data_IF_039110959711
#
_entry.id   IF_039110959711
#
_cell.length_a   1.000
_cell.length_b   1.000
_cell.length_c   1.000
_cell.angle_alpha   90.00
_cell.angle_beta   90.00
_cell.angle_gamma   90.00
#
_symmetry.space_group_name_H-M   'P 1'
#
loop_
_entity.id
_entity.type
_entity.pdbx_description
1 polymer ?
#
# COMPACT_ATOMS: atom_id res chain seq x y z
N UNK A 1 -33.70 -33.99 -3.09
CA UNK A 1 -32.42 -34.16 -2.16
C UNK A 1 -31.80 -32.68 -3.56
N UNK A 2 -32.14 -31.75 -2.34
CA UNK A 2 -31.65 -30.38 -3.39
C UNK A 2 -30.22 -30.52 -3.21
N UNK A 3 -29.60 -29.99 -4.32
CA UNK A 3 -27.88 -30.19 -4.37
C UNK A 3 -27.31 -28.67 -3.12
N UNK A 4 -27.05 -28.56 -2.33
CA UNK A 4 -26.08 -28.16 -1.59
C UNK A 4 -25.30 -26.94 -2.09
N UNK A 5 -25.90 -26.17 -2.64
CA UNK A 5 -24.95 -25.17 -3.68
C UNK A 5 -23.77 -24.52 -2.57
N UNK A 6 -22.33 -24.64 -2.56
CA UNK A 6 -21.92 -24.28 -1.59
C UNK A 6 -21.57 -22.47 -1.65
N UNK A 7 -21.88 -22.06 -0.47
CA UNK A 7 -21.90 -20.62 -0.79
C UNK A 7 -20.76 -19.90 -0.72
N UNK A 8 -19.70 -20.37 -0.81
CA UNK A 8 -18.57 -20.19 -1.56
C UNK A 8 -18.63 -20.20 -3.01
N UNK A 9 -19.72 -21.04 -4.26
CA UNK A 9 -19.03 -20.97 -5.35
C UNK A 9 -20.23 -19.81 -6.08
N UNK A 10 -20.71 -19.13 -5.20
CA UNK A 10 -21.68 -17.96 -6.07
C UNK A 10 -21.25 -16.58 -6.45
N UNK A 11 -21.64 -16.37 -7.39
CA UNK A 11 -21.35 -14.86 -8.33
C UNK A 11 -20.82 -13.83 -7.18
N UNK A 12 -21.92 -13.93 -6.44
CA UNK A 12 -21.97 -12.83 -5.19
C UNK A 12 -21.21 -13.13 -4.43
N UNK A 13 -20.41 -14.43 -3.72
CA UNK A 13 -19.56 -14.15 -2.41
C UNK A 13 -18.36 -13.67 -3.36
N UNK A 14 -17.78 -13.99 -4.56
CA UNK A 14 -16.40 -13.97 -4.97
C UNK A 14 -16.64 -12.27 -5.52
N UNK A 15 -18.22 -11.57 -5.58
CA UNK A 15 -17.60 -10.11 -5.93
C UNK A 15 -17.88 -9.45 -5.16
N UNK A 16 -18.19 -10.02 -3.91
CA UNK A 16 -17.81 -9.42 -2.37
C UNK A 16 -16.39 -9.51 -2.18
N UNK A 17 -16.07 -11.04 -2.03
CA UNK A 17 -14.35 -10.64 -1.34
C UNK A 17 -13.77 -9.88 -2.23
N UNK A 18 -13.94 -9.84 -3.48
CA UNK A 18 -13.50 -9.05 -4.96
C UNK A 18 -13.28 -7.51 -4.23
N UNK A 19 -14.56 -6.82 -3.89
CA UNK A 19 -14.22 -5.19 -3.41
C UNK A 19 -14.15 -5.30 -1.89
N UNK A 20 -13.83 -5.82 -1.37
CA UNK A 20 -13.25 -6.21 -0.04
C UNK A 20 -11.36 -6.42 0.33
N UNK A 21 -10.95 -6.56 -1.45
CA UNK A 21 -9.35 -6.45 -1.15
C UNK A 21 -8.80 -5.55 -0.72
N UNK A 22 -9.03 -4.37 -0.74
CA UNK A 22 -8.78 -3.25 -0.17
C UNK A 22 -8.91 -3.48 1.84
N UNK A 23 -9.52 -4.05 2.35
CA UNK A 23 -9.87 -4.39 4.18
C UNK A 23 -8.62 -5.28 3.55
N UNK A 24 -8.53 -6.66 3.10
CA UNK A 24 -7.29 -7.53 3.00
C UNK A 24 -5.91 -6.70 3.03
N UNK A 25 -5.94 -5.71 1.92
CA UNK A 25 -4.39 -4.82 2.12
C UNK A 25 -4.17 -4.44 3.01
N UNK A 26 -5.11 -3.65 3.97
CA UNK A 26 -4.61 -3.05 5.24
C UNK A 26 -4.33 -4.11 6.38
N UNK A 27 -4.85 -5.60 6.35
CA UNK A 27 -5.04 -6.50 7.37
C UNK A 27 -3.63 -7.28 7.22
N UNK A 28 -3.27 -7.03 5.73
CA UNK A 28 -2.01 -7.58 5.83
C UNK A 28 -0.52 -6.83 5.74
N UNK A 29 -1.15 -5.81 5.60
CA UNK A 29 -0.09 -4.75 5.56
C UNK A 29 0.12 -4.11 7.62
N UNK A 30 -0.76 -4.35 7.72
CA UNK A 30 -0.21 -3.70 9.46
C UNK A 30 0.41 -5.04 9.98
N UNK A 31 -0.18 -6.71 9.63
CA UNK A 31 0.58 -7.92 9.72
C UNK A 31 1.71 -7.92 9.93
N UNK A 32 2.38 -7.36 8.22
CA UNK A 32 3.10 -7.54 7.38
C UNK A 32 4.66 -5.89 8.64
N UNK A 33 3.99 -5.25 8.51
CA UNK A 33 4.35 -4.03 9.53
C UNK A 33 4.93 -4.84 11.02
N UNK A 34 4.10 -5.00 11.94
CA UNK A 34 4.20 -5.49 12.84
C UNK A 34 5.34 -6.68 12.76
N UNK A 35 5.11 -8.02 12.48
CA UNK A 35 6.20 -8.63 11.93
C UNK A 35 7.29 -8.29 11.62
N UNK A 36 7.86 -7.36 10.75
CA UNK A 36 8.67 -7.09 9.77
C UNK A 36 9.52 -5.90 11.27
N UNK A 37 8.43 -5.03 12.23
CA UNK A 37 9.15 -4.26 13.00
C UNK A 37 9.64 -3.31 12.44
N UNK A 38 10.77 -2.17 13.86
CA UNK A 38 11.20 -0.94 13.11
C UNK A 38 12.34 -0.95 12.46
N UNK A 39 12.66 -0.83 11.34
CA UNK A 39 13.48 -1.22 10.12
C UNK A 39 14.60 0.31 10.89
N UNK A 40 15.81 0.01 10.91
CA UNK A 40 16.96 0.85 11.05
C UNK A 40 16.54 2.41 10.56
N UNK A 41 17.23 3.46 11.04
CA UNK A 41 17.05 4.62 10.44
C UNK A 41 18.19 4.88 9.71
N UNK A 42 17.59 6.35 8.81
CA UNK A 42 18.75 6.61 8.02
C UNK A 42 20.25 6.55 8.78
N UNK A 43 21.70 6.17 8.17
CA UNK A 43 22.62 6.40 8.87
C UNK A 43 23.15 5.45 9.91
N UNK A 44 22.15 4.73 10.32
CA UNK A 44 22.44 3.81 11.02
C UNK A 44 23.53 3.11 11.86
N UNK A 45 24.18 2.79 12.56
CA UNK A 45 25.35 2.07 12.74
C UNK A 45 25.50 0.75 12.49
N UNK A 46 26.82 0.19 11.90
CA UNK A 46 26.49 -1.09 11.25
C UNK A 46 26.61 -2.27 12.08
N UNK A 47 26.45 -2.42 13.33
CA UNK A 47 25.74 -3.34 14.72
C UNK A 47 24.51 -3.25 14.23
N UNK A 48 23.91 -1.89 15.12
CA UNK A 48 22.22 -2.07 14.39
C UNK A 48 21.95 -2.48 13.00
N UNK A 49 22.50 -2.28 12.47
CA UNK A 49 22.21 -2.95 10.79
C UNK A 49 22.05 -4.51 11.27
N UNK A 50 23.03 -4.87 11.44
CA UNK A 50 23.55 -6.58 11.74
C UNK A 50 22.66 -6.99 12.79
N UNK A 51 22.06 -6.25 13.63
CA UNK A 51 21.53 -6.89 14.58
C UNK A 51 20.12 -7.29 14.09
N UNK A 52 19.22 -6.51 13.43
CA UNK A 52 18.59 -5.96 12.66
C UNK A 52 18.62 -7.39 11.60
N UNK A 53 19.01 -7.07 10.98
CA UNK A 53 19.12 -8.04 9.59
C UNK A 53 19.65 -9.23 9.56
N UNK A 54 20.27 -9.70 10.30
CA UNK A 54 20.98 -10.64 10.91
C UNK A 54 20.27 -11.42 11.68
N UNK A 55 19.98 -10.47 12.79
CA UNK A 55 19.51 -11.52 14.25
C UNK A 55 17.66 -11.96 13.91
N UNK A 56 17.53 -11.59 13.35
CA UNK A 56 15.81 -11.67 12.92
C UNK A 56 15.68 -12.02 11.24
N UNK A 57 16.64 -12.89 10.48
CA UNK A 57 16.57 -13.25 9.46
C UNK A 57 15.22 -13.48 9.11
N UNK A 58 14.84 -14.88 9.84
CA UNK A 58 13.31 -15.52 9.78
C UNK A 58 12.09 -14.18 9.74
N UNK A 59 12.06 -13.66 10.54
CA UNK A 59 10.57 -12.71 10.66
C UNK A 59 10.88 -11.87 9.61
N UNK A 60 11.61 -11.40 9.16
CA UNK A 60 11.98 -10.34 7.71
C UNK A 60 11.35 -10.95 6.67
N UNK A 61 11.98 -12.47 6.23
CA UNK A 61 10.79 -13.12 5.17
C UNK A 61 9.67 -13.72 5.47
N UNK A 62 9.03 -13.67 6.66
CA UNK A 62 7.76 -13.98 6.91
C UNK A 62 7.05 -12.71 6.65
N UNK A 63 7.65 -11.34 6.91
CA UNK A 63 7.46 -10.11 6.43
C UNK A 63 7.21 -9.43 5.33
N UNK A 64 8.00 -10.15 4.46
CA UNK A 64 8.00 -10.19 3.21
C UNK A 64 6.98 -11.06 2.23
N UNK A 65 7.12 -12.31 2.57
CA UNK A 65 5.90 -13.00 2.05
C UNK A 65 4.68 -12.42 2.25
N UNK A 66 4.10 -12.02 3.50
CA UNK A 66 2.68 -11.10 3.61
C UNK A 66 2.67 -9.92 3.31
N UNK A 67 4.09 -9.12 3.09
CA UNK A 67 3.79 -8.23 2.46
C UNK A 67 3.46 -8.21 0.57
N UNK A 68 3.91 -9.36 0.14
CA UNK A 68 3.42 -9.78 -0.78
C UNK A 68 2.05 -9.94 -1.10
N UNK A 69 1.64 -10.68 -0.35
CA UNK A 69 0.12 -10.84 -0.02
C UNK A 69 -0.41 -9.18 -0.24
N UNK A 70 -0.15 -8.63 0.84
CA UNK A 70 -0.68 -7.37 0.72
C UNK A 70 -0.11 -6.64 -0.80
N UNK A 71 0.63 -6.53 -1.36
CA UNK A 71 0.54 -5.92 -3.07
C UNK A 71 -0.46 -6.43 -3.86
N UNK A 72 -0.73 -7.93 -3.28
CA UNK A 72 -1.71 -8.36 -4.58
C UNK A 72 -3.28 -7.88 -4.20
N UNK A 73 -3.25 -7.76 -3.00
CA UNK A 73 -5.00 -6.85 -2.91
C UNK A 73 -4.80 -5.94 -3.09
N UNK A 74 -4.01 -4.76 -3.40
CA UNK A 74 -3.52 -3.53 -3.51
C UNK A 74 -3.94 -3.55 -4.92
N UNK A 75 -3.53 -4.49 -5.70
CA UNK A 75 -3.47 -3.81 -6.86
C UNK A 75 -4.90 -4.84 -7.79
N UNK A 76 -5.42 -5.58 -6.91
CA UNK A 76 -7.01 -6.50 -6.89
C UNK A 76 -7.77 -5.13 -6.33
N UNK A 77 -7.56 -4.19 -5.10
CA UNK A 77 -8.31 -2.90 -4.73
C UNK A 77 -8.69 -2.36 -6.18
N UNK A 78 -7.29 -2.21 -6.42
CA UNK A 78 -7.14 -0.74 -7.86
C UNK A 78 -8.47 -1.05 -9.49
N UNK A 79 -8.22 -2.89 -9.22
CA UNK A 79 -9.14 -3.21 -10.53
C UNK A 79 -10.42 -2.69 -10.27
N UNK A 80 -10.65 -2.89 -9.12
CA UNK A 80 -12.38 -3.09 -8.51
C UNK A 80 -13.07 -1.22 -8.75
N UNK A 81 -12.20 -0.55 -8.22
CA UNK A 81 -12.26 0.62 -8.39
C UNK A 81 -11.93 0.98 -9.89
N UNK A 82 -11.51 0.59 -10.55
CA UNK A 82 -11.04 0.67 -12.30
C UNK A 82 -12.90 0.37 -12.49
N UNK A 83 -13.06 -0.89 -12.54
CA UNK A 83 -14.39 -1.08 -13.27
C UNK A 83 -15.66 -0.25 -12.64
N UNK A 84 -15.38 -0.32 -10.85
CA UNK A 84 -16.51 0.89 -10.28
C UNK A 84 -16.65 2.62 -11.55
N UNK A 85 -15.61 2.47 -11.44
CA UNK A 85 -15.49 4.01 -12.28
C UNK A 85 -16.11 3.87 -13.61
N UNK A 86 -15.41 2.51 -14.35
CA UNK A 86 -15.83 2.80 -15.76
C UNK A 86 -17.41 2.22 -15.83
N UNK A 87 -18.04 1.75 -14.88
CA UNK A 87 -19.09 1.56 -15.09
C UNK A 87 -19.79 2.85 -15.00
N UNK A 88 -19.80 3.65 -13.81
CA UNK A 88 -20.17 5.55 -13.81
C UNK A 88 -19.35 6.32 -15.38
N UNK A 89 -18.62 5.79 -15.85
CA UNK A 89 -18.38 7.11 -17.50
C UNK A 89 -17.14 7.68 -16.85
N UNK A 90 -16.50 6.86 -15.49
CA UNK A 90 -15.05 7.64 -15.08
C UNK A 90 -13.65 6.81 -15.55
N UNK A 91 -13.94 6.49 -16.96
CA UNK A 91 -12.75 5.29 -16.81
C UNK A 91 -11.38 5.62 -16.88
N UNK A 92 -11.40 7.38 -17.50
CA UNK A 92 -9.83 7.97 -17.25
C UNK A 92 -9.43 8.30 -15.65
N UNK A 93 -10.12 8.45 -15.09
CA UNK A 93 -9.81 8.44 -13.38
C UNK A 93 -9.46 6.64 -12.83
N UNK A 94 -10.46 5.91 -13.56
CA UNK A 94 -10.04 4.11 -13.07
C UNK A 94 -8.85 3.51 -13.86
N UNK A 95 -8.33 4.63 -15.44
CA UNK A 95 -7.02 4.07 -15.62
C UNK A 95 -5.84 4.57 -14.70
N UNK A 96 -6.06 5.89 -14.22
CA UNK A 96 -5.15 6.75 -13.33
C UNK A 96 -4.69 6.19 -12.28
N UNK A 97 -6.17 5.20 -11.40
CA UNK A 97 -5.95 4.90 -10.33
C UNK A 97 -5.07 3.01 -10.64
N UNK A 98 -5.33 2.57 -11.81
CA UNK A 98 -5.18 1.50 -11.89
C UNK A 98 -3.46 1.69 -12.37
N UNK A 99 -3.16 2.79 -13.06
CA UNK A 99 -1.21 2.91 -13.22
C UNK A 99 -0.75 3.26 -11.94
N UNK A 100 -1.72 4.25 -10.74
CA UNK A 100 -0.61 4.67 -9.64
C UNK A 100 -0.35 3.27 -9.10
N UNK A 101 -1.84 2.30 -9.10
CA UNK A 101 -1.60 1.52 -8.00
C UNK A 101 -0.66 0.23 -8.19
N UNK A 102 -0.30 0.39 -9.52
CA UNK A 102 0.72 -0.10 -10.31
C UNK A 102 2.39 0.32 -10.13
N UNK A 103 2.41 1.35 -9.73
CA UNK A 103 3.86 1.92 -9.37
C UNK A 103 4.02 1.91 -7.92
N UNK A 104 2.63 1.78 -7.44
CA UNK A 104 2.82 1.71 -5.40
C UNK A 104 3.42 0.24 -5.65
N UNK A 105 2.84 -0.67 -6.09
CA UNK A 105 3.33 -1.64 -6.14
C UNK A 105 4.09 -2.16 -6.30
N UNK A 106 4.69 -1.76 -7.10
CA UNK A 106 6.01 -1.67 -8.14
C UNK A 106 7.20 -1.42 -6.75
N UNK A 107 6.94 -0.09 -6.22
CA UNK A 107 8.26 0.23 -5.44
C UNK A 107 8.12 -0.27 -4.05
N UNK A 108 6.69 -1.07 -4.10
CA UNK A 108 6.32 -1.52 -2.54
C UNK A 108 7.36 -3.12 -3.25
N UNK A 109 7.36 -4.18 -3.69
CA UNK A 109 7.99 -4.98 -4.56
C UNK A 109 9.35 -4.59 -4.44
N UNK A 110 9.83 -3.49 -4.67
CA UNK A 110 11.35 -3.53 -4.28
C UNK A 110 11.59 -2.93 -3.58
N UNK A 111 10.90 -2.71 -2.28
CA UNK A 111 11.36 -2.60 -0.97
C UNK A 111 11.15 -3.54 -0.01
N UNK A 112 10.69 -4.91 -0.08
CA UNK A 112 10.35 -6.17 0.15
C UNK A 112 11.62 -6.84 -0.38
N UNK A 113 11.79 -6.65 -1.80
CA UNK A 113 12.85 -7.54 -2.56
C UNK A 113 14.17 -6.81 -1.27
N UNK A 114 14.63 -5.67 -1.52
CA UNK A 114 15.75 -4.90 -0.29
C UNK A 114 15.57 -5.55 0.78
N UNK A 115 14.61 -5.49 1.31
CA UNK A 115 14.70 -6.06 3.06
C UNK A 115 14.47 -7.38 3.24
N UNK A 116 14.17 -8.63 2.08
CA UNK A 116 14.50 -10.03 1.96
C UNK A 116 16.07 -10.11 1.75
N UNK A 117 16.34 -9.34 0.77
CA UNK A 117 17.95 -9.82 0.63
C UNK A 117 19.06 -9.39 1.34
N UNK A 118 18.70 -8.09 2.37
CA UNK A 118 19.43 -7.60 2.87
C UNK A 118 19.88 -8.57 4.36
N UNK A 119 18.29 -9.37 4.63
CA UNK A 119 18.04 -10.55 5.78
C UNK A 119 18.29 -11.84 5.32
N UNK A 120 18.48 -12.55 3.66
CA UNK A 120 18.69 -13.69 3.17
C UNK A 120 20.49 -13.51 3.48
N UNK A 121 21.07 -12.45 2.77
CA UNK A 121 22.86 -13.03 2.82
C UNK A 121 23.35 -11.24 2.77
N UNK A 122 22.94 -10.29 2.35
CA UNK A 122 23.67 -9.04 2.19
C UNK A 122 24.22 -8.62 3.81
N UNK A 123 23.70 -8.62 4.66
CA UNK A 123 23.61 -8.28 5.98
C UNK A 123 25.24 -9.35 6.67
N UNK A 124 24.88 -10.81 6.14
CA UNK A 124 25.67 -11.72 6.94
C UNK A 124 27.22 -11.56 5.93
N UNK A 125 27.20 -10.69 4.97
CA UNK A 125 28.33 -11.07 4.14
C UNK A 125 29.95 -9.85 5.10
N UNK A 126 29.34 -9.41 5.80
CA UNK A 126 30.44 -8.44 5.90
C UNK A 126 30.28 -7.03 5.62
N UNK A 127 30.07 -7.06 4.16
CA UNK A 127 29.95 -5.50 3.71
C UNK A 127 28.83 -4.35 4.35
N UNK A 128 29.50 -3.61 5.22
CA UNK A 128 28.89 -3.03 5.88
C UNK A 128 28.42 -1.76 5.45
N UNK A 129 29.14 -1.24 4.13
CA UNK A 129 28.93 -0.34 3.66
C UNK A 129 27.92 -0.55 2.45
N UNK A 130 27.79 -1.41 1.38
CA UNK A 130 26.48 -2.12 1.29
C UNK A 130 25.32 -2.08 1.76
N UNK A 131 25.57 -2.48 2.81
CA UNK A 131 24.20 -2.93 3.59
C UNK A 131 23.72 -1.47 4.43
N UNK A 132 24.52 -0.68 4.68
CA UNK A 132 24.32 0.93 5.17
C UNK A 132 23.61 1.63 3.70
N UNK A 133 24.19 1.25 2.85
CA UNK A 133 23.65 2.12 1.58
C UNK A 133 22.06 1.40 0.95
N UNK A 134 22.07 0.09 0.94
CA UNK A 134 21.08 -0.34 0.92
C UNK A 134 19.90 0.10 1.57
N UNK A 135 19.81 0.38 3.07
CA UNK A 135 19.02 0.81 4.22
C UNK A 135 18.58 1.99 3.66
N UNK A 136 19.64 2.97 3.76
CA UNK A 136 19.34 3.91 3.21
C UNK A 136 18.42 4.53 2.00
N UNK A 137 18.89 3.67 0.67
CA UNK A 137 17.82 3.67 -0.33
C UNK A 137 16.65 3.31 -0.20
N UNK A 138 16.34 2.01 1.04
CA UNK A 138 15.27 1.52 1.04
C UNK A 138 13.79 3.05 1.09
N UNK A 139 14.48 3.87 2.47
CA UNK A 139 13.92 5.18 3.03
C UNK A 139 14.13 6.01 1.78
N UNK A 140 14.83 5.86 0.62
CA UNK A 140 14.42 7.24 -0.15
C UNK A 140 13.33 6.80 -0.97
N UNK A 141 13.17 5.26 -1.17
CA UNK A 141 12.10 4.72 -2.26
C UNK A 141 10.64 4.74 -1.17
N UNK A 142 10.80 4.84 -0.08
CA UNK A 142 9.81 4.95 1.08
C UNK A 142 9.35 6.92 0.90
N UNK A 143 10.33 7.99 0.89
CA UNK A 143 9.65 8.80 0.07
C UNK A 143 9.33 8.94 -1.05
N UNK A 144 10.04 8.40 -1.62
CA UNK A 144 9.55 8.83 -3.19
C UNK A 144 7.54 7.76 -3.93
N UNK A 145 7.66 6.63 -2.95
CA UNK A 145 6.79 6.09 -3.28
C UNK A 145 5.36 7.02 -2.65
N UNK A 146 5.97 8.31 -1.98
CA UNK A 146 4.49 9.29 -1.28
C UNK A 146 3.54 9.83 -2.24
N UNK A 147 4.34 10.32 -3.98
CA UNK A 147 3.46 10.60 -5.19
C UNK A 147 2.89 9.55 -6.10
N UNK A 148 3.12 8.42 -5.89
CA UNK A 148 2.10 7.32 -6.81
C UNK A 148 1.06 6.84 -5.81
N UNK A 149 1.35 7.05 -4.37
CA UNK A 149 0.54 7.08 -3.43
C UNK A 149 -0.34 8.04 -3.32
N UNK A 150 -0.09 9.34 -3.45
CA UNK A 150 -1.37 10.38 -3.69
C UNK A 150 -1.86 10.45 -5.00
N UNK A 151 -1.15 9.88 -6.35
CA UNK A 151 -1.70 9.98 -7.02
C UNK A 151 -2.85 8.74 -7.08
N UNK A 152 -2.99 7.91 -6.49
CA UNK A 152 -3.54 6.73 -6.33
C UNK A 152 -4.98 7.24 -5.55
N UNK A 153 -4.69 8.08 -4.67
CA UNK A 153 -5.36 8.73 -3.72
C UNK A 153 -6.25 9.81 -4.48
N UNK A 154 -5.88 10.70 -5.04
CA UNK A 154 -6.41 11.26 -5.86
C UNK A 154 -7.64 10.88 -7.08
N UNK A 155 -7.07 10.03 -8.15
CA UNK A 155 -7.98 9.14 -8.81
C UNK A 155 -9.01 8.73 -8.64
N UNK A 156 -8.73 8.01 -7.17
CA UNK A 156 -9.85 7.43 -6.38
C UNK A 156 -10.85 8.26 -5.90
N UNK A 157 -10.37 9.61 -5.30
CA UNK A 157 -11.49 10.11 -4.38
C UNK A 157 -12.09 11.23 -5.14
N UNK A 158 -11.27 11.23 -6.51
CA UNK A 158 -12.20 12.67 -7.66
C UNK A 158 -12.67 11.88 -8.79
N UNK A 159 -12.20 10.69 -8.87
CA UNK A 159 -13.29 9.35 -9.52
C UNK A 159 -14.81 9.34 -8.83
N UNK A 160 -14.25 9.14 -7.73
CA UNK A 160 -15.76 8.51 -6.67
C UNK A 160 -16.52 9.76 -6.95
N UNK A 161 -15.91 10.92 -6.55
CA UNK A 161 -16.53 12.09 -6.40
C UNK A 161 -17.55 12.48 -7.85
N UNK A 162 -16.73 12.42 -8.95
CA UNK A 162 -17.21 12.85 -10.04
C UNK A 162 -18.53 11.50 -10.36
N UNK A 163 -18.58 10.65 -10.05
CA UNK A 163 -19.26 9.48 -10.25
C UNK A 163 -20.41 9.40 -9.07
N UNK A 164 -20.64 10.59 -8.43
CA UNK A 164 -21.61 10.65 -7.22
C UNK A 164 -21.58 9.66 -6.27
N UNK A 165 -20.40 8.64 -6.09
CA UNK A 165 -20.45 8.21 -4.91
C UNK A 165 -20.22 8.21 -3.57
N UNK A 166 -19.44 9.65 -3.63
CA UNK A 166 -18.94 9.88 -2.67
C UNK A 166 -19.06 11.56 -2.18
N UNK A 167 -19.40 12.36 -1.15
CA UNK A 167 -19.94 13.47 -0.85
C UNK A 167 -19.02 14.55 -1.03
N UNK A 168 -19.00 15.92 -0.90
CA UNK A 168 -18.03 16.97 -0.71
C UNK A 168 -17.37 17.11 0.35
N UNK A 169 -18.07 16.34 1.65
CA UNK A 169 -16.68 16.29 2.96
C UNK A 169 -16.01 15.05 2.20
N UNK A 170 -16.44 14.12 2.04
CA UNK A 170 -15.53 12.93 2.05
C UNK A 170 -14.39 13.07 1.03
N UNK A 171 -14.76 14.13 -0.26
CA UNK A 171 -13.97 14.48 -1.48
C UNK A 171 -12.78 15.69 -0.80
N UNK A 172 -13.53 16.61 0.01
CA UNK A 172 -12.37 17.01 0.49
C UNK A 172 -11.65 16.92 1.25
N UNK A 173 -11.93 15.79 2.36
CA UNK A 173 -10.83 15.01 2.87
C UNK A 173 -10.27 14.13 2.37
N UNK A 174 -10.28 13.85 0.69
CA UNK A 174 -9.45 12.78 0.10
C UNK A 174 -8.60 14.03 -0.76
N UNK A 175 -9.11 15.74 -0.70
CA UNK A 175 -8.49 16.58 -1.24
C UNK A 175 -7.08 16.83 -0.10
N UNK A 176 -7.14 16.54 1.08
CA UNK A 176 -6.47 17.19 2.31
C UNK A 176 -5.56 15.86 2.21
N UNK A 177 -5.85 14.74 2.09
CA UNK A 177 -4.83 13.44 2.24
C UNK A 177 -4.25 13.39 0.66
N UNK A 178 -4.31 14.28 -0.04
CA UNK A 178 -3.95 14.26 -1.45
C UNK A 178 -2.66 15.00 -0.98
N UNK A 179 -3.14 16.27 -0.35
CA UNK A 179 -2.28 17.55 -0.19
C UNK A 179 -0.79 17.17 0.70
N UNK A 180 -1.34 16.22 1.50
CA UNK A 180 -0.62 15.63 2.38
C UNK A 180 0.61 14.36 2.16
N UNK A 181 -0.11 14.00 1.12
CA UNK A 181 0.68 12.87 0.26
C UNK A 181 1.47 13.29 -0.74
N UNK A 182 1.84 14.20 -1.74
CA UNK A 182 2.66 14.84 -2.32
C UNK A 182 3.73 15.79 -1.04
N UNK A 183 3.06 16.40 0.11
CA UNK A 183 4.22 16.88 1.03
C UNK A 183 5.02 15.75 1.79
N UNK A 184 4.69 13.88 1.82
CA UNK A 184 5.54 12.99 2.01
C UNK A 184 7.04 13.17 1.22
N UNK A 185 6.32 13.63 -0.56
CA UNK A 185 7.67 13.23 -1.25
C UNK A 185 8.66 14.32 -0.50
N UNK A 186 8.48 15.03 0.01
CA UNK A 186 9.47 16.12 0.49
C UNK A 186 10.00 15.75 1.66
N UNK A 187 9.86 14.63 2.05
CA UNK A 187 10.51 14.65 3.70
C UNK A 187 12.33 14.10 3.65
N UNK A 188 12.83 15.01 3.28
CA UNK A 188 14.60 14.97 2.89
C UNK A 188 15.37 15.77 4.54
N UNK A 189 15.28 16.26 5.18
CA UNK A 189 15.45 16.72 6.16
C UNK A 189 16.30 15.82 6.74
N UNK A 190 17.73 16.01 7.61
CA UNK A 190 18.44 14.96 8.15
C UNK A 190 18.05 14.51 9.20
N UNK A 191 16.96 15.00 10.07
CA UNK A 191 16.32 14.14 11.44
C UNK A 191 15.18 14.50 12.13
N UNK A 192 14.35 14.14 12.80
CA UNK A 192 13.22 14.54 13.26
C UNK A 192 12.47 14.04 12.92
N UNK A 193 10.99 15.12 12.95
CA UNK A 193 9.64 14.54 12.05
C UNK A 193 9.84 14.33 10.60
N UNK A 194 10.13 14.90 10.18
CA UNK A 194 9.93 15.35 8.58
C UNK A 194 11.30 14.73 7.97
N UNK A 195 12.55 13.87 8.31
CA UNK A 195 13.27 12.92 7.76
C UNK A 195 12.86 11.28 7.31
N UNK A 196 13.37 11.33 6.35
CA UNK A 196 13.11 9.96 5.43
C UNK A 196 12.38 8.76 6.06
N UNK A 197 12.61 8.82 7.34
CA UNK A 197 12.45 7.92 8.23
C UNK A 197 12.24 8.77 9.83
N UNK A 198 11.49 9.57 9.70
CA UNK A 198 11.14 10.11 10.50
C UNK A 198 9.56 9.71 10.88
N UNK A 199 9.02 10.62 11.73
CA UNK A 199 7.23 10.01 12.36
C UNK A 199 6.26 10.42 10.56
N UNK A 200 6.90 11.65 10.01
CA UNK A 200 5.72 11.25 9.19
C UNK A 200 5.38 10.37 8.30
N UNK A 201 6.87 10.14 7.67
CA UNK A 201 6.96 9.27 6.32
C UNK A 201 6.96 7.76 6.50
N UNK A 202 7.09 7.62 8.64
CA UNK A 202 7.08 5.96 8.95
C UNK A 202 5.63 5.60 9.08
N UNK A 203 4.60 6.88 9.48
CA UNK A 203 3.53 6.20 10.31
C UNK A 203 2.48 7.60 10.04
N UNK A 204 2.61 8.49 10.10
CA UNK A 204 1.32 9.63 9.69
C UNK A 204 0.85 9.11 7.84
N UNK A 205 1.89 9.08 6.99
CA UNK A 205 1.53 9.16 5.61
C UNK A 205 1.05 7.18 5.25
N UNK A 206 1.43 6.61 5.90
CA UNK A 206 1.15 5.37 5.63
C UNK A 206 -0.09 5.12 6.34
N UNK A 207 -0.40 5.76 7.78
CA UNK A 207 -2.19 5.38 8.30
C UNK A 207 -2.91 6.01 7.52
N UNK A 208 -2.79 7.54 6.83
CA UNK A 208 -3.85 8.05 6.26
C UNK A 208 -3.79 7.23 4.59
N UNK A 209 -2.89 6.94 4.02
CA UNK A 209 -3.11 5.50 3.27
C UNK A 209 -3.92 4.70 3.23
N UNK A 210 -4.20 4.17 4.62
CA UNK A 210 -4.80 2.56 4.83
C UNK A 210 -6.22 2.96 5.23
N UNK A 211 -6.38 4.44 5.87
CA UNK A 211 -7.81 5.16 6.32
C UNK A 211 -8.13 4.94 4.75
N UNK A 212 -7.76 5.63 3.98
CA UNK A 212 -8.48 5.66 2.72
C UNK A 212 -8.58 4.73 1.87
N UNK A 213 -7.78 3.48 2.03
CA UNK A 213 -8.54 2.58 1.47
C UNK A 213 -9.34 2.03 2.16
N UNK A 214 -9.63 1.93 3.36
CA UNK A 214 -10.84 1.62 4.40
C UNK A 214 -12.13 2.41 3.93
N UNK A 215 -11.64 3.37 3.42
CA UNK A 215 -13.28 4.53 3.12
C UNK A 215 -13.64 3.90 2.07
N UNK A 216 -12.58 3.67 0.98
CA UNK A 216 -13.27 3.34 -0.28
C UNK A 216 -13.18 1.97 -0.78
N UNK A 217 -12.92 1.08 -0.19
CA UNK A 217 -13.64 -0.22 -0.17
C UNK A 217 -14.79 -0.11 0.94
N UNK A 218 -15.53 1.07 1.33
CA UNK A 218 -16.60 0.90 2.16
C UNK A 218 -17.20 1.64 0.67
N UNK A 219 -17.10 2.35 0.19
CA UNK A 219 -18.14 3.25 -0.90
C UNK A 219 -17.90 2.06 -2.23
N UNK A 220 -17.09 1.34 -2.52
CA UNK A 220 -17.13 -0.28 -3.63
C UNK A 220 -17.93 -0.93 -3.15
N UNK A 221 -17.96 -1.48 -1.70
CA UNK A 221 -18.63 -2.51 -1.08
C UNK A 221 -19.97 -2.26 -1.39
N UNK A 222 -20.60 -0.51 -1.10
CA UNK A 222 -22.00 -0.33 -1.23
C UNK A 222 -22.52 -0.23 -2.43
N UNK A 223 -21.69 -0.17 -3.86
CA UNK A 223 -22.06 0.23 -4.98
C UNK A 223 -22.81 -0.89 -5.58
N UNK A 224 -23.73 -0.75 -6.41
CA UNK A 224 -24.60 -2.23 -7.29
C UNK A 224 -23.27 -3.21 -7.82
N UNK A 225 -24.24 -4.09 -8.21
CA UNK A 225 -23.44 -4.87 -9.19
C UNK A 225 -24.00 -4.54 -10.79
N UNK A 226 -23.67 -3.48 -11.19
CA UNK A 226 -24.43 -3.46 -12.34
C UNK A 226 -24.03 -4.25 -13.78
N UNK A 227 -23.55 -5.21 -13.19
CA UNK A 227 -23.57 -5.88 -14.91
C UNK A 227 -24.16 -7.50 -14.38
N UNK A 228 -25.23 -7.51 -14.26
CA UNK A 228 -25.91 -8.68 -15.17
C UNK A 228 -25.50 -8.61 -16.33
N UNK A 229 -24.49 -9.69 -16.87
CA UNK A 229 -24.42 -9.97 -17.60
C UNK A 229 -22.49 -9.98 -18.30
N UNK A 230 -22.23 -11.38 -17.79
CA UNK A 230 -20.71 -12.20 -18.32
C UNK A 230 -21.31 -13.69 -18.54
#
# INVERSE_FOLDING_TARGET
MPSSTSLYTTRGFWERLWRMSGNNFVIFAIIAYVIYGSQPQVGASADALVAFYGGHHTRILIAAAVSGLAVLNLLWFAAALRTTLADAGQDGWGAAATASSAAVGGLFLLLIALSAALAYSIAGSGNTTLTSGLNDFAWALVVLSSFPRAMLIMSGSFGLWRAGLISNALFGAGVAVVVLGVLGGTTWVSGGFWAPDGVYSRFVWPILGLLWVVAASRVLARSPATRAGW
#
